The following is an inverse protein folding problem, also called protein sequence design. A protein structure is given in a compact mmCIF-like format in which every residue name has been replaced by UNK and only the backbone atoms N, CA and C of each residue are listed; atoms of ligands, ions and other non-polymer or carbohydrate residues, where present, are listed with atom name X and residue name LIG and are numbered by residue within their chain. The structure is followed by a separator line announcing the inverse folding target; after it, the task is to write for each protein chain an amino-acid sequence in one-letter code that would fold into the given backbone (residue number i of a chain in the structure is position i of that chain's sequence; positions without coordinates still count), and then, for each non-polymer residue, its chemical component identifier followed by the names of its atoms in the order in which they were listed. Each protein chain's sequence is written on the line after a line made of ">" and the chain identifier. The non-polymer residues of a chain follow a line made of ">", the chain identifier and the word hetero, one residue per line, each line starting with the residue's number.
data_IF_725426158529
#
_entry.id   IF_725426158529
#
_cell.length_a   1.000
_cell.length_b   1.000
_cell.length_c   1.000
_cell.angle_alpha   90.00
_cell.angle_beta   90.00
_cell.angle_gamma   90.00
#
_symmetry.space_group_name_H-M   'P 1'
#
loop_
_entity.id
_entity.type
_entity.pdbx_description
1 polymer ?
#
# COMPACT_ATOMS: atom_id res chain seq x y z
N UNK A 1 -12.50 -19.09 2.75
CA UNK A 1 -13.02 -17.61 1.95
C UNK A 1 -12.82 -16.67 2.94
N UNK A 2 -12.06 -16.73 3.97
CA UNK A 2 -11.64 -15.40 4.47
C UNK A 2 -10.20 -14.91 4.32
N UNK A 3 -9.65 -15.69 3.87
CA UNK A 3 -7.94 -15.22 3.22
C UNK A 3 -7.92 -14.46 1.83
N UNK A 4 -9.01 -13.92 1.47
CA UNK A 4 -9.03 -13.44 0.21
C UNK A 4 -9.68 -11.37 0.52
N UNK A 5 -9.54 -10.97 1.99
CA UNK A 5 -9.83 -10.26 2.06
C UNK A 5 -8.44 -9.03 3.04
N UNK A 6 -7.53 -10.21 2.95
CA UNK A 6 -6.54 -9.72 3.75
C UNK A 6 -5.03 -9.70 2.40
N UNK A 7 -5.44 -9.75 1.22
CA UNK A 7 -4.63 -9.85 -0.13
C UNK A 7 -4.76 -8.55 -0.67
N UNK A 8 -5.76 -7.30 0.09
CA UNK A 8 -5.43 -6.06 -0.33
C UNK A 8 -5.21 -5.25 0.60
N UNK A 9 -3.85 -5.09 0.83
CA UNK A 9 -3.28 -3.50 1.32
C UNK A 9 -2.61 -2.86 0.23
N UNK A 10 -3.55 -2.10 -0.06
CA UNK A 10 -3.34 -0.71 -0.24
C UNK A 10 -3.03 -0.24 -2.30
N UNK A 11 -3.37 -0.85 -3.26
CA UNK A 11 -3.37 0.39 -4.40
C UNK A 11 -4.62 1.57 -3.79
N UNK A 12 -3.57 1.99 -2.19
CA UNK A 12 -4.10 3.98 -2.20
C UNK A 12 -2.99 4.53 -3.40
N UNK A 13 -3.77 4.27 -4.85
CA UNK A 13 -2.92 5.09 -5.87
C UNK A 13 -4.56 6.48 -6.24
N UNK A 14 -4.34 7.32 -5.01
CA UNK A 14 -5.01 8.52 -5.17
C UNK A 14 -4.71 9.31 -6.58
N UNK A 15 -5.01 9.29 -7.70
CA UNK A 15 -4.94 9.98 -8.99
C UNK A 15 -5.72 10.98 -8.80
N UNK A 16 -5.81 12.35 -9.12
CA UNK A 16 -6.46 12.99 -9.49
C UNK A 16 -6.09 13.58 -11.53
N UNK A 17 -6.53 13.99 -12.32
CA UNK A 17 -6.75 14.39 -12.98
C UNK A 17 -5.37 14.53 -13.88
N UNK A 18 -6.07 13.86 -14.90
CA UNK A 18 -6.15 14.34 -16.74
C UNK A 18 -5.13 13.17 -17.30
N UNK A 19 -5.84 12.77 -18.64
CA UNK A 19 -5.84 12.42 -19.67
C UNK A 19 -6.98 12.09 -20.15
N UNK A 20 -8.27 11.98 -21.38
CA UNK A 20 -8.53 10.69 -21.60
C UNK A 20 -8.25 10.62 -23.25
N UNK A 21 -7.37 9.50 -22.78
CA UNK A 21 -7.13 8.57 -24.58
C UNK A 21 -8.29 8.15 -24.87
N UNK A 22 -8.46 8.16 -25.84
CA UNK A 22 -9.87 7.69 -26.76
C UNK A 22 -9.39 6.49 -27.26
N UNK A 23 -9.36 5.52 -26.05
CA UNK A 23 -9.44 3.86 -26.84
C UNK A 23 -10.80 3.64 -27.39
N UNK A 24 -11.47 3.89 -28.59
CA UNK A 24 -12.91 3.84 -28.88
C UNK A 24 -13.72 2.28 -29.15
N UNK A 25 -12.74 1.42 -28.60
CA UNK A 25 -12.84 0.22 -28.67
C UNK A 25 -13.23 -0.55 -27.14
N UNK A 26 -12.26 0.14 -26.31
CA UNK A 26 -12.39 -0.87 -24.81
C UNK A 26 -13.63 -0.79 -24.09
N UNK A 27 -14.03 -1.56 -23.29
CA UNK A 27 -14.62 -1.59 -22.12
C UNK A 27 -14.33 -1.10 -20.98
N UNK A 28 -15.16 -0.98 -20.27
CA UNK A 28 -15.05 -0.08 -19.34
C UNK A 28 -15.63 -1.35 -17.42
N UNK A 29 -15.61 -0.79 -16.82
CA UNK A 29 -16.59 -1.66 -15.33
C UNK A 29 -17.52 -0.77 -15.31
N UNK A 30 -18.13 0.08 -16.23
CA UNK A 30 -19.55 -0.08 -16.41
C UNK A 30 -20.41 -1.18 -17.16
N UNK A 31 -19.67 -1.68 -17.84
CA UNK A 31 -19.96 -2.29 -19.16
C UNK A 31 -19.80 -3.74 -18.21
N UNK A 32 -21.00 -4.34 -18.29
CA UNK A 32 -21.55 -5.67 -17.49
C UNK A 32 -21.55 -6.84 -18.58
N UNK A 33 -20.55 -6.36 -20.06
CA UNK A 33 -20.33 -7.56 -20.95
C UNK A 33 -18.45 -7.49 -21.28
N UNK A 34 -18.13 -6.65 -20.48
CA UNK A 34 -16.47 -6.94 -20.18
C UNK A 34 -15.64 -7.91 -20.11
N UNK A 35 -14.41 -7.90 -20.45
CA UNK A 35 -13.71 -9.31 -20.04
C UNK A 35 -13.90 -9.69 -18.59
N UNK A 36 -13.27 -8.96 -18.15
CA UNK A 36 -13.49 -9.14 -16.40
C UNK A 36 -14.72 -9.42 -15.75
N UNK A 37 -15.63 -8.87 -16.43
CA UNK A 37 -17.27 -9.96 -15.85
C UNK A 37 -17.44 -11.43 -16.71
N UNK A 38 -17.10 -11.33 -18.27
CA UNK A 38 -16.90 -12.69 -18.61
C UNK A 38 -16.27 -13.99 -17.70
N UNK A 39 -14.97 -13.28 -17.51
CA UNK A 39 -13.95 -14.12 -16.70
C UNK A 39 -14.39 -14.39 -15.47
N UNK A 40 -14.97 -14.06 -14.84
CA UNK A 40 -15.57 -13.81 -13.36
C UNK A 40 -16.76 -15.04 -13.71
N UNK A 41 -17.84 -14.66 -14.73
CA UNK A 41 -19.10 -15.29 -14.54
C UNK A 41 -18.62 -16.72 -15.03
N UNK A 42 -18.12 -16.80 -15.72
CA UNK A 42 -16.94 -18.28 -16.19
C UNK A 42 -16.28 -19.08 -15.14
N UNK A 43 -15.70 -18.28 -14.53
CA UNK A 43 -14.38 -18.69 -13.37
C UNK A 43 -15.81 -19.13 -12.28
N UNK A 44 -16.42 -18.25 -12.01
CA UNK A 44 -17.08 -18.42 -10.79
C UNK A 44 -18.73 -19.66 -10.90
N UNK A 45 -18.70 -19.37 -12.15
CA UNK A 45 -20.34 -20.07 -12.54
C UNK A 45 -21.54 -19.59 -12.36
N UNK A 46 -21.23 -17.90 -12.19
CA UNK A 46 -22.13 -17.13 -11.88
C UNK A 46 -22.91 -16.06 -13.25
N UNK A 47 -24.18 -15.26 -12.93
CA UNK A 47 -24.27 -14.02 -13.96
C UNK A 47 -24.48 -13.06 -12.73
N UNK A 48 -24.02 -12.49 -13.56
CA UNK A 48 -23.70 -10.97 -13.12
C UNK A 48 -24.27 -10.39 -14.17
N UNK A 49 -25.28 -10.69 -14.83
CA UNK A 49 -25.79 -9.99 -15.98
C UNK A 49 -27.37 -8.73 -14.78
N UNK A 50 -27.49 -9.48 -13.94
CA UNK A 50 -28.72 -8.18 -12.64
C UNK A 50 -27.72 -7.52 -12.18
N UNK A 51 -26.12 -7.67 -11.97
CA UNK A 51 -25.43 -6.99 -11.06
C UNK A 51 -25.18 -5.43 -11.87
N UNK A 52 -25.70 -4.37 -10.76
CA UNK A 52 -25.71 -3.01 -10.84
C UNK A 52 -24.38 -2.51 -11.46
N UNK A 53 -23.37 -2.28 -12.24
CA UNK A 53 -22.29 -2.00 -12.84
C UNK A 53 -22.11 -0.30 -12.62
N UNK A 54 -23.26 -0.09 -13.17
CA UNK A 54 -23.24 1.43 -13.38
C UNK A 54 -23.31 1.87 -12.40
N UNK A 55 -23.80 1.61 -11.23
CA UNK A 55 -24.79 2.24 -10.33
C UNK A 55 -23.10 2.01 -8.77
N UNK A 56 -22.41 0.83 -9.17
CA UNK A 56 -21.20 0.19 -8.36
C UNK A 56 -20.02 1.50 -8.47
N UNK A 57 -19.87 1.66 -10.07
CA UNK A 57 -18.54 2.01 -10.77
C UNK A 57 -18.44 2.99 -11.28
N UNK A 58 -19.47 3.89 -11.69
CA UNK A 58 -20.11 5.09 -11.90
C UNK A 58 -18.71 6.46 -11.49
N UNK A 59 -19.37 6.54 -10.19
CA UNK A 59 -17.53 7.51 -9.58
C UNK A 59 -16.54 7.14 -10.12
N UNK A 60 -16.25 6.09 -9.37
CA UNK A 60 -14.66 5.78 -10.25
C UNK A 60 -14.27 5.71 -11.52
N UNK A 61 -15.54 5.25 -12.36
CA UNK A 61 -14.80 5.62 -14.04
C UNK A 61 -14.85 7.03 -14.36
N UNK A 62 -15.98 8.15 -13.78
CA UNK A 62 -15.80 9.49 -13.67
C UNK A 62 -14.41 9.91 -13.26
N UNK A 63 -13.86 9.35 -12.02
CA UNK A 63 -12.58 10.04 -11.16
C UNK A 63 -11.32 9.15 -12.24
N UNK A 64 -10.89 7.83 -12.46
CA UNK A 64 -10.37 7.61 -13.12
C UNK A 64 -10.40 7.02 -14.21
N UNK A 65 -11.09 6.94 -15.44
CA UNK A 65 -11.39 6.35 -16.48
C UNK A 65 -10.46 5.24 -17.12
N UNK A 66 -9.03 5.66 -17.09
CA UNK A 66 -7.95 4.87 -17.48
C UNK A 66 -7.78 3.67 -16.24
N UNK A 67 -8.03 3.95 -14.95
CA UNK A 67 -8.07 2.95 -14.36
C UNK A 67 -9.58 1.78 -14.70
N UNK A 68 -10.17 2.29 -15.02
CA UNK A 68 -11.59 1.78 -14.96
C UNK A 68 -11.90 0.61 -16.38
N UNK A 69 -11.35 1.54 -17.47
CA UNK A 69 -11.12 0.75 -18.80
C UNK A 69 -9.96 -0.60 -19.11
N UNK A 70 -8.87 0.13 -17.98
CA UNK A 70 -7.87 -1.25 -18.05
C UNK A 70 -8.44 -2.73 -16.79
N UNK A 71 -8.77 -2.23 -16.10
CA UNK A 71 -9.64 -3.41 -15.17
C UNK A 71 -10.83 -4.11 -16.02
N UNK A 72 -11.22 -3.69 -16.58
CA UNK A 72 -12.47 -3.77 -17.28
C UNK A 72 -11.55 -5.10 -18.24
N UNK A 73 -10.70 -4.64 -18.83
CA UNK A 73 -10.24 -6.04 -20.42
C UNK A 73 -9.26 -6.87 -19.67
N UNK A 74 -9.14 -6.91 -18.54
CA UNK A 74 -8.15 -8.06 -17.72
C UNK A 74 -8.76 -9.51 -17.71
N UNK A 75 -8.27 -10.06 -18.02
CA UNK A 75 -9.02 -11.75 -17.66
C UNK A 75 -8.21 -11.82 -16.59
N UNK A 76 -9.20 -11.83 -15.22
CA UNK A 76 -8.81 -12.72 -13.85
C UNK A 76 -8.18 -14.48 -13.89
N UNK A 77 -9.28 -15.16 -15.00
CA UNK A 77 -9.27 -16.20 -14.76
C UNK A 77 -7.73 -16.77 -15.76
N UNK A 78 -7.47 -16.05 -17.13
CA UNK A 78 -6.14 -16.09 -17.35
C UNK A 78 -5.06 -15.91 -16.40
N UNK A 79 -5.09 -15.01 -16.03
CA UNK A 79 -3.78 -14.40 -15.07
C UNK A 79 -3.42 -15.38 -13.86
N UNK A 80 -4.62 -15.82 -13.23
CA UNK A 80 -4.65 -17.19 -12.35
C UNK A 80 -4.16 -18.29 -13.07
N UNK A 81 -4.69 -18.68 -13.93
CA UNK A 81 -4.20 -19.74 -14.90
C UNK A 81 -2.41 -19.62 -15.31
N UNK A 82 -1.46 -17.97 -15.76
CA UNK A 82 -0.47 -17.80 -15.44
C UNK A 82 0.19 -17.91 -14.50
N UNK A 83 0.03 -17.68 -13.32
CA UNK A 83 0.31 -18.17 -12.20
C UNK A 83 0.89 -19.55 -11.86
N UNK A 84 -0.50 -20.39 -12.25
CA UNK A 84 -0.51 -21.52 -12.43
C UNK A 84 0.43 -22.46 -12.99
N UNK A 85 0.84 -21.80 -14.08
CA UNK A 85 1.44 -22.28 -15.16
C UNK A 85 2.98 -22.03 -15.60
N UNK A 86 3.83 -20.50 -14.96
CA UNK A 86 4.79 -20.02 -14.97
C UNK A 86 5.94 -21.05 -14.02
N UNK A 87 6.66 -21.76 -14.18
CA UNK A 87 7.35 -22.40 -13.76
C UNK A 87 8.20 -21.11 -12.48
N UNK A 88 8.70 -20.23 -12.94
CA UNK A 88 9.45 -19.44 -12.51
C UNK A 88 8.89 -19.05 -10.62
N UNK A 89 7.28 -18.64 -11.03
CA UNK A 89 6.29 -17.88 -10.06
C UNK A 89 6.24 -19.68 -9.08
N UNK A 90 6.20 -20.56 -9.57
CA UNK A 90 5.59 -21.71 -8.94
C UNK A 90 6.85 -22.42 -7.99
N UNK A 91 8.11 -22.22 -8.24
CA UNK A 91 9.24 -22.42 -7.96
C UNK A 91 9.68 -21.66 -6.88
N UNK A 92 9.40 -20.43 -7.15
CA UNK A 92 9.44 -19.23 -5.97
C UNK A 92 8.60 -19.67 -4.90
N UNK A 93 7.05 -19.61 -5.03
CA UNK A 93 6.01 -19.69 -4.27
C UNK A 93 6.65 -21.42 -3.34
N UNK A 94 7.15 -22.33 -4.04
CA UNK A 94 7.70 -23.35 -2.98
C UNK A 94 8.84 -23.26 -2.25
N UNK A 95 9.76 -22.09 -2.70
CA UNK A 95 10.98 -22.08 -1.72
C UNK A 95 10.33 -21.14 -0.59
N UNK A 96 9.10 -20.03 -0.50
CA UNK A 96 8.82 -19.40 0.48
C UNK A 96 7.88 -20.53 1.06
N UNK A 97 7.29 -21.60 0.84
CA UNK A 97 6.16 -22.55 1.67
C UNK A 97 6.92 -23.30 2.12
N UNK A 98 8.64 -23.51 1.65
CA UNK A 98 9.40 -24.63 2.43
C UNK A 98 10.15 -23.99 3.68
N UNK A 99 10.08 -22.46 3.58
CA UNK A 99 10.24 -22.41 4.63
C UNK A 99 9.51 -22.21 5.62
N UNK A 100 10.75 -22.99 6.94
CA UNK A 100 10.43 -23.16 8.01
C UNK A 100 10.66 -21.53 9.42
N UNK A 101 9.74 -21.21 9.90
CA UNK A 101 10.39 -20.53 10.91
C UNK A 101 10.05 -20.76 12.08
N UNK A 102 10.83 -21.98 12.53
CA UNK A 102 10.80 -22.99 13.90
C UNK A 102 10.89 -21.72 14.86
N UNK A 103 11.40 -20.54 15.51
CA UNK A 103 11.42 -19.56 16.00
C UNK A 103 10.93 -18.67 16.61
N UNK A 104 9.51 -18.88 15.46
CA UNK A 104 8.47 -18.02 15.15
C UNK A 104 9.07 -16.63 15.47
N UNK A 105 8.04 -15.22 14.54
CA UNK A 105 7.86 -14.23 13.80
C UNK A 105 8.01 -12.85 15.14
N UNK A 106 8.31 -13.51 16.41
CA UNK A 106 8.83 -12.31 17.30
C UNK A 106 9.70 -12.63 18.20
N UNK A 107 10.81 -13.62 17.47
CA UNK A 107 11.97 -13.69 18.24
C UNK A 107 12.95 -13.36 17.19
N UNK A 108 14.31 -12.63 18.34
CA UNK A 108 15.12 -12.32 17.29
C UNK A 108 15.88 -12.95 16.12
N UNK A 109 15.43 -14.48 16.29
CA UNK A 109 16.17 -15.59 15.71
C UNK A 109 15.33 -15.89 14.54
N UNK A 110 13.85 -15.27 14.49
CA UNK A 110 13.09 -15.51 13.11
C UNK A 110 13.28 -14.52 12.33
N UNK A 111 13.64 -12.75 12.75
CA UNK A 111 13.51 -12.14 11.57
C UNK A 111 15.13 -12.50 10.72
N UNK A 112 16.24 -13.06 11.51
CA UNK A 112 17.76 -13.03 11.36
C UNK A 112 17.21 -14.26 10.13
N UNK A 113 16.48 -15.09 10.56
CA UNK A 113 16.43 -16.42 9.27
C UNK A 113 15.56 -16.00 8.54
N UNK A 114 14.51 -15.24 8.41
CA UNK A 114 13.74 -14.91 7.46
C UNK A 114 13.84 -13.51 6.65
N UNK A 115 15.11 -12.74 7.04
CA UNK A 115 15.59 -11.78 6.10
C UNK A 115 16.36 -11.91 4.57
N UNK A 116 16.96 -13.39 4.63
CA UNK A 116 17.39 -13.91 3.48
C UNK A 116 16.20 -14.61 2.87
N UNK A 117 15.17 -14.70 3.31
CA UNK A 117 14.41 -15.61 2.51
C UNK A 117 13.76 -14.19 1.69
N UNK A 118 13.09 -13.11 2.17
CA UNK A 118 12.67 -11.71 1.93
C UNK A 118 13.32 -11.06 0.53
N UNK A 119 14.68 -11.15 0.92
CA UNK A 119 16.05 -10.14 -0.01
C UNK A 119 15.96 -11.51 -1.46
N UNK A 120 16.37 -12.50 -0.97
CA UNK A 120 16.61 -13.39 -1.84
C UNK A 120 15.53 -14.72 -2.69
N UNK A 121 14.68 -14.52 -1.98
CA UNK A 121 13.84 -14.96 -2.71
C UNK A 121 12.74 -14.51 -2.93
N UNK A 122 12.05 -13.76 -1.44
CA UNK A 122 10.69 -13.08 -1.75
C UNK A 122 10.59 -12.31 -3.05
N UNK A 123 11.19 -10.76 -2.93
CA UNK A 123 11.56 -9.36 -3.51
C UNK A 123 11.89 -10.34 -5.78
N UNK A 124 12.87 -11.47 -5.93
CA UNK A 124 12.87 -11.84 -6.92
C UNK A 124 10.98 -12.36 -7.14
N UNK A 125 11.14 -13.25 -6.21
CA UNK A 125 9.55 -13.51 -6.25
C UNK A 125 8.44 -12.49 -7.41
N UNK A 126 8.46 -11.51 -7.01
CA UNK A 126 7.30 -10.42 -6.81
C UNK A 126 7.93 -9.48 -7.93
N UNK A 127 9.59 -9.80 -8.69
CA UNK A 127 9.47 -9.00 -9.58
C UNK A 127 9.64 -9.88 -10.80
N UNK A 128 9.24 -10.89 -10.94
CA UNK A 128 9.12 -12.52 -12.07
C UNK A 128 7.65 -12.36 -12.19
N UNK A 129 6.78 -12.15 -10.94
CA UNK A 129 5.72 -12.24 -11.39
C UNK A 129 5.05 -11.20 -12.05
N UNK A 130 5.50 -9.98 -11.72
CA UNK A 130 5.14 -8.36 -12.38
C UNK A 130 5.67 -8.54 -13.63
N UNK A 131 6.63 -8.93 -14.27
CA UNK A 131 7.35 -9.62 -15.37
C UNK A 131 6.27 -10.06 -16.24
N UNK A 132 6.22 -11.52 -15.78
CA UNK A 132 5.78 -12.81 -16.42
C UNK A 132 4.19 -13.07 -16.51
N UNK A 133 3.54 -12.08 -15.31
CA UNK A 133 2.38 -12.51 -15.38
C UNK A 133 1.61 -11.31 -15.42
N UNK A 134 2.11 -10.02 -14.76
CA UNK A 134 0.88 -9.01 -14.51
C UNK A 134 1.18 -8.11 -15.74
N UNK A 135 2.82 -7.67 -16.21
CA UNK A 135 3.21 -7.33 -17.54
C UNK A 135 2.39 -8.09 -18.70
N UNK A 136 2.47 -9.60 -18.55
CA UNK A 136 1.80 -10.14 -20.33
C UNK A 136 0.36 -10.01 -20.21
N UNK A 137 0.09 -9.71 -18.77
CA UNK A 137 -1.56 -9.60 -18.66
C UNK A 137 -2.06 -8.19 -19.64
N UNK A 138 -1.46 -7.48 -19.24
CA UNK A 138 -1.76 -5.70 -19.83
C UNK A 138 -1.35 -5.85 -20.78
N UNK A 139 -0.12 -6.43 -21.60
CA UNK A 139 0.07 -6.76 -22.52
C UNK A 139 -1.00 -7.54 -23.86
N UNK A 140 -2.00 -8.41 -23.28
CA UNK A 140 -3.24 -9.09 -23.43
C UNK A 140 -3.98 -8.19 -24.08
N UNK A 141 -4.29 -7.54 -23.49
CA UNK A 141 -5.79 -6.30 -23.72
C UNK A 141 -5.81 -5.42 -24.64
N UNK A 142 -4.59 -5.88 -25.69
CA UNK A 142 -4.72 -5.06 -26.71
C UNK A 142 -5.00 -3.47 -26.97
N UNK A 143 -4.04 -3.07 -25.96
CA UNK A 143 -3.81 -1.94 -25.49
C UNK A 143 -4.99 -1.07 -24.23
N UNK A 144 -6.06 -1.61 -24.14
CA UNK A 144 -6.60 -1.17 -23.12
C UNK A 144 -5.71 -0.73 -21.66
N UNK A 145 -5.02 -1.18 -21.56
CA UNK A 145 -3.97 -1.11 -20.57
C UNK A 145 -3.13 0.02 -20.64
N UNK A 146 -2.85 0.58 -21.40
CA UNK A 146 -2.11 1.77 -21.84
C UNK A 146 -1.55 2.90 -21.32
N UNK A 147 -3.33 3.55 -21.32
CA UNK A 147 -3.81 5.08 -21.02
C UNK A 147 -3.66 4.97 -19.16
N UNK A 148 -3.65 3.82 -18.37
CA UNK A 148 -2.94 3.02 -17.22
C UNK A 148 -1.40 3.14 -17.43
N UNK A 149 -1.18 2.27 -17.80
CA UNK A 149 0.14 2.42 -17.37
C UNK A 149 1.15 3.65 -17.58
N UNK A 150 0.84 4.85 -18.82
CA UNK A 150 1.41 6.38 -19.15
C UNK A 150 1.18 6.87 -17.81
N UNK A 151 -0.27 6.65 -17.30
CA UNK A 151 -0.76 7.17 -15.81
C UNK A 151 0.21 7.32 -14.85
N UNK A 152 0.87 5.32 -14.42
CA UNK A 152 1.33 5.56 -13.44
C UNK A 152 2.55 5.96 -13.61
N UNK A 153 3.18 5.68 -15.00
CA UNK A 153 4.48 6.63 -15.39
C UNK A 153 4.78 7.92 -14.94
N UNK A 154 3.53 8.37 -15.57
CA UNK A 154 3.47 9.79 -15.12
C UNK A 154 3.22 10.22 -13.35
N UNK A 155 3.21 9.93 -12.83
CA UNK A 155 2.10 9.86 -11.50
C UNK A 155 3.65 9.56 -10.31
N UNK A 156 4.61 8.44 -10.81
CA UNK A 156 4.84 7.79 -9.45
C UNK A 156 6.57 8.19 -10.23
N UNK A 157 6.58 8.85 -11.68
CA UNK A 157 8.47 8.71 -11.73
C UNK A 157 8.87 7.52 -12.10
N UNK A 158 8.35 6.16 -12.05
CA UNK A 158 8.82 4.96 -12.42
C UNK A 158 7.71 4.20 -12.96
N UNK A 159 8.15 2.95 -13.76
CA UNK A 159 7.22 2.13 -14.07
C UNK A 159 6.63 1.16 -13.34
N UNK A 160 5.59 0.68 -13.52
CA UNK A 160 4.96 -0.22 -12.74
C UNK A 160 5.86 -1.45 -12.39
N UNK A 161 6.97 -2.02 -12.76
CA UNK A 161 7.31 -2.32 -12.41
C UNK A 161 8.55 -2.25 -11.80
N UNK A 162 9.32 -1.20 -12.16
CA UNK A 162 10.12 -0.50 -11.20
C UNK A 162 9.43 -0.07 -9.87
N UNK A 163 8.37 0.39 -9.86
CA UNK A 163 8.07 0.66 -9.04
C UNK A 163 8.29 -0.18 -7.69
N UNK A 164 6.76 -1.72 -8.11
CA UNK A 164 6.99 -2.29 -7.23
C UNK A 164 8.48 -3.29 -6.63
N UNK A 165 9.07 -3.17 -7.63
CA UNK A 165 10.62 -3.81 -7.20
C UNK A 165 11.18 -2.55 -6.39
N UNK A 166 11.16 -1.62 -6.47
CA UNK A 166 11.55 -0.62 -5.67
C UNK A 166 10.85 -0.34 -3.81
N UNK A 167 9.38 -0.88 -4.16
CA UNK A 167 8.40 -0.44 -2.98
C UNK A 167 9.28 -2.16 -1.82
N UNK A 168 9.56 -2.85 -3.10
CA UNK A 168 9.48 -4.27 -2.57
C UNK A 168 11.00 -4.22 -1.67
N UNK A 169 11.88 -3.27 -1.90
CA UNK A 169 13.35 -3.46 -2.04
C UNK A 169 13.11 -2.59 -0.32
N UNK A 170 12.61 -1.65 -0.35
CA UNK A 170 12.19 -0.46 0.48
C UNK A 170 11.99 -0.98 1.95
N UNK A 171 10.63 -2.10 1.97
CA UNK A 171 10.07 -2.82 2.84
C UNK A 171 10.89 -3.61 3.53
N UNK A 172 11.73 -4.31 2.70
CA UNK A 172 12.60 -5.45 2.71
C UNK A 172 13.64 -4.73 3.66
N UNK A 173 14.57 -3.37 3.03
CA UNK A 173 15.37 -3.15 3.84
C UNK A 173 14.91 -2.09 5.41
N UNK A 174 14.06 -1.64 5.57
CA UNK A 174 12.88 -1.34 6.39
C UNK A 174 12.92 -2.79 7.56
N UNK A 175 12.72 -3.77 7.30
CA UNK A 175 12.72 -4.94 8.16
C UNK A 175 13.75 -5.75 8.23
N UNK A 176 14.91 -5.80 7.20
CA UNK A 176 16.16 -6.30 7.12
C UNK A 176 17.59 -5.88 7.29
N UNK A 177 17.21 -4.82 7.84
CA UNK A 177 18.53 -3.71 8.24
C UNK A 177 18.74 -4.33 10.10
N UNK A 178 20.07 -4.06 10.38
CA UNK A 178 20.32 -4.12 11.86
C UNK A 178 20.75 -3.04 12.41
N UNK A 179 20.51 -3.33 13.79
CA UNK A 179 20.15 -2.40 14.68
C UNK A 179 21.27 -2.72 15.73
N UNK A 180 22.13 -2.17 15.89
CA UNK A 180 23.61 -2.42 16.77
C UNK A 180 23.44 -1.77 18.22
N UNK A 181 22.97 -1.92 19.31
CA UNK A 181 23.10 -0.81 20.47
C UNK A 181 23.57 -1.82 21.74
N UNK A 182 23.66 -1.40 22.77
CA UNK A 182 23.87 -1.55 23.73
C UNK A 182 22.94 -1.65 25.07
N UNK A 183 22.21 -2.82 25.35
CA UNK A 183 20.95 -2.64 25.92
C UNK A 183 21.13 -2.34 27.90
N UNK A 184 20.08 -2.10 28.37
CA UNK A 184 20.08 -1.51 29.60
C UNK A 184 21.35 -2.64 30.76
N UNK A 185 21.62 -3.67 30.09
CA UNK A 185 22.67 -4.53 30.90
C UNK A 185 24.09 -4.37 30.60
N UNK A 186 24.18 -3.25 29.66
CA UNK A 186 25.64 -3.05 29.05
C UNK A 186 26.39 -3.98 27.68
N UNK A 187 25.35 -4.69 27.42
CA UNK A 187 25.44 -5.79 26.56
C UNK A 187 25.49 -5.83 25.28
N UNK A 188 26.27 -5.56 24.39
CA UNK A 188 26.38 -5.69 22.86
C UNK A 188 25.58 -6.17 22.05
N UNK A 189 24.42 -6.09 21.70
CA UNK A 189 23.22 -6.48 20.91
C UNK A 189 22.95 -6.40 19.44
N UNK A 190 22.91 -7.25 18.75
CA UNK A 190 22.08 -6.86 17.30
C UNK A 190 20.91 -7.35 16.95
N UNK A 191 20.06 -6.39 16.52
CA UNK A 191 18.78 -7.19 16.27
C UNK A 191 17.97 -6.90 14.55
N UNK A 192 17.27 -7.13 14.41
CA UNK A 192 16.77 -7.12 12.94
C UNK A 192 15.95 -5.71 13.35
N UNK A 193 15.33 -4.87 12.48
CA UNK A 193 14.64 -3.51 12.39
C UNK A 193 13.10 -4.63 12.23
N UNK A 194 13.33 -5.27 12.04
CA UNK A 194 11.61 -6.11 11.69
C UNK A 194 11.15 -6.26 13.24
N UNK A 195 12.18 -6.98 14.01
CA UNK A 195 11.68 -7.41 15.40
C UNK A 195 11.70 -5.69 15.76
N UNK A 196 12.51 -5.02 15.69
CA UNK A 196 12.74 -3.62 16.78
C UNK A 196 11.73 -2.78 16.53
N UNK A 197 11.03 -2.99 14.73
CA UNK A 197 9.75 -2.16 14.93
C UNK A 197 8.44 -2.87 15.69
N UNK A 198 8.13 -4.73 15.28
CA UNK A 198 7.22 -5.16 15.91
C UNK A 198 6.77 -4.61 17.41
N UNK A 199 8.34 -4.90 18.29
CA UNK A 199 8.24 -4.65 19.32
C UNK A 199 8.00 -3.31 19.97
N UNK A 200 7.92 -2.05 19.13
CA UNK A 200 8.01 -0.55 19.27
C UNK A 200 6.87 -0.53 19.71
N UNK A 201 5.72 -0.97 18.45
CA UNK A 201 4.10 -1.02 18.66
C UNK A 201 3.50 -2.08 19.67
N UNK A 202 4.41 -3.13 20.82
CA UNK A 202 3.73 -3.76 21.45
C UNK A 202 2.81 -3.44 22.84
N UNK A 203 3.04 -1.48 22.57
CA UNK A 203 1.68 -0.92 23.55
C UNK A 203 0.52 -0.71 23.41
N UNK A 204 -0.05 -0.98 22.18
CA UNK A 204 -1.20 -1.08 21.24
C UNK A 204 -1.71 -2.40 21.99
N UNK A 205 -2.44 -1.82 23.33
CA UNK A 205 -3.48 -3.21 23.47
C UNK A 205 -5.02 -2.72 23.68
N UNK A 206 -5.48 -1.63 22.58
CA UNK A 206 -6.40 -1.02 22.52
C UNK A 206 -7.11 -0.17 21.33
N UNK A 207 -7.89 0.10 20.66
CA UNK A 207 -8.09 1.68 19.84
C UNK A 207 -7.45 3.03 20.79
N UNK A 208 -7.83 3.06 21.71
CA UNK A 208 -7.46 4.04 22.31
C UNK A 208 -5.64 4.42 22.05
N UNK A 209 -5.08 3.09 22.31
CA UNK A 209 -3.76 3.28 21.98
C UNK A 209 -3.18 4.07 20.81
N UNK A 210 -4.01 4.05 19.92
CA UNK A 210 -3.53 3.84 18.48
C UNK A 210 -3.92 5.72 18.29
N UNK A 211 -4.93 6.42 19.16
CA UNK A 211 -5.06 8.07 18.82
C UNK A 211 -3.77 8.63 19.22
N UNK A 212 -3.07 7.92 19.67
CA UNK A 212 -1.38 9.33 19.96
C UNK A 212 -0.44 8.55 18.85
N UNK A 213 -0.88 7.72 17.83
CA UNK A 213 0.06 7.30 16.90
C UNK A 213 -0.41 8.44 15.41
N UNK A 214 -1.81 8.40 15.60
CA UNK A 214 -2.72 9.42 14.47
C UNK A 214 -2.37 10.88 14.92
N UNK A 215 -1.86 11.14 16.02
CA UNK A 215 -1.32 12.21 16.47
C UNK A 215 0.42 12.62 15.78
N UNK A 216 0.90 11.88 15.72
CA UNK A 216 2.13 11.88 15.00
C UNK A 216 2.36 12.18 13.48
N UNK A 217 0.97 12.06 12.77
CA UNK A 217 0.55 13.00 11.88
C UNK A 217 0.93 14.47 11.59
N UNK A 218 0.56 14.54 12.84
CA UNK A 218 0.44 16.43 13.05
C UNK A 218 1.74 16.94 13.61
N UNK A 219 2.56 16.31 13.65
CA UNK A 219 3.97 16.48 14.39
C UNK A 219 5.08 17.13 13.22
N UNK A 220 6.01 17.69 13.81
CA UNK A 220 7.04 18.20 12.22
C UNK A 220 7.77 17.33 11.99
N UNK A 221 8.75 17.27 10.96
CA UNK A 221 9.89 16.14 11.26
C UNK A 221 10.67 16.22 11.95
N UNK A 222 11.32 17.32 12.28
CA UNK A 222 12.27 17.72 13.42
C UNK A 222 11.29 17.26 14.53
N UNK A 223 10.12 17.16 14.89
CA UNK A 223 9.86 17.02 16.37
C UNK A 223 9.50 15.15 16.47
N UNK A 224 9.24 14.67 15.19
CA UNK A 224 8.74 13.24 15.25
C UNK A 224 10.46 12.34 15.96
N UNK A 225 11.28 12.45 15.92
CA UNK A 225 12.46 12.22 16.35
C UNK A 225 12.10 12.03 17.93
N UNK A 226 12.07 13.33 18.24
CA UNK A 226 11.72 13.43 19.86
C UNK A 226 10.43 12.15 20.11
N UNK A 227 9.31 12.31 19.62
CA UNK A 227 8.39 11.61 20.13
C UNK A 227 9.03 10.27 19.87
N UNK A 228 9.61 9.56 18.83
CA UNK A 228 10.02 8.43 18.51
C UNK A 228 10.81 7.74 19.51
N UNK A 229 11.45 8.88 20.60
CA UNK A 229 12.66 8.80 21.59
C UNK A 229 11.34 8.25 22.96
N UNK A 230 10.07 8.46 22.61
CA UNK A 230 9.32 8.34 23.69
C UNK A 230 9.08 9.77 24.49
N UNK A 231 9.64 11.14 23.82
CA UNK A 231 8.90 12.42 24.21
C UNK A 231 7.79 12.77 24.29
N UNK A 232 7.05 13.22 25.31
CA UNK A 232 6.27 13.79 24.92
C UNK A 232 5.65 14.85 23.68
N UNK A 233 4.55 14.66 23.60
CA UNK A 233 4.61 15.66 22.06
C UNK A 233 3.17 16.30 22.56
N UNK A 234 2.88 17.55 21.73
CA UNK A 234 1.68 18.14 21.37
C UNK A 234 1.01 18.23 20.24
N UNK A 235 -0.31 17.90 19.67
CA UNK A 235 -1.11 17.66 18.65
C UNK A 235 -1.76 19.35 18.41
N UNK A 236 -2.34 19.48 17.36
CA UNK A 236 -2.99 20.47 16.84
C UNK A 236 -4.10 20.68 17.58
N UNK A 237 -4.71 20.31 18.72
CA UNK A 237 -6.11 20.46 19.10
C UNK A 237 -5.44 20.69 20.85
N UNK A 238 -4.03 20.46 20.89
CA UNK A 238 -3.56 21.46 22.50
C UNK A 238 -3.22 20.04 23.59
N UNK A 239 -4.02 18.87 22.97
CA UNK A 239 -3.54 17.68 23.78
C UNK A 239 -2.27 16.93 24.13
N UNK A 240 -1.63 16.81 24.91
CA UNK A 240 -0.31 15.87 24.99
C UNK A 240 -0.58 14.46 24.95
N UNK A 241 0.68 13.98 24.17
CA UNK A 241 0.75 12.45 24.13
C UNK A 241 2.28 12.11 24.50
N UNK A 242 2.29 10.90 24.78
CA UNK A 242 3.61 10.51 24.69
C UNK A 242 3.25 8.70 24.31
N UNK A 243 4.23 8.44 23.31
CA UNK A 243 4.18 7.05 22.63
C UNK A 243 4.94 6.15 23.66
N UNK A 244 4.36 4.94 23.61
CA UNK A 244 5.19 4.33 24.96
C UNK A 244 6.14 3.21 24.39
N UNK A 245 7.18 4.18 23.05
CA UNK A 245 8.56 4.17 23.17
C UNK A 245 9.46 4.17 23.82
N UNK A 246 10.44 2.79 24.41
CA UNK A 246 11.29 3.10 25.04
C UNK A 246 10.92 3.07 26.56
N UNK A 247 9.34 2.89 26.85
CA UNK A 247 8.79 2.88 28.20
C UNK A 247 8.08 1.19 28.17
N UNK A 248 8.20 0.79 29.44
CA UNK A 248 6.99 -0.05 30.05
C UNK A 248 8.34 -1.66 29.15
N UNK A 249 9.21 -1.33 28.91
CA UNK A 249 9.64 -2.75 27.98
C UNK A 249 9.38 -2.23 26.53
N UNK A 250 9.16 -1.81 26.00
CA UNK A 250 9.02 -1.30 24.52
C UNK A 250 10.47 -0.92 24.04
N UNK A 251 11.17 -1.02 22.97
CA UNK A 251 12.14 -0.51 22.80
C UNK A 251 11.94 0.68 21.97
N UNK A 252 12.75 1.97 21.80
CA UNK A 252 12.99 2.64 20.88
C UNK A 252 13.60 2.30 19.63
N UNK A 253 12.74 2.61 18.40
CA UNK A 253 12.95 2.27 17.40
C UNK A 253 14.84 2.66 16.90
N UNK A 254 14.93 4.12 17.36
CA UNK A 254 16.81 3.98 17.02
C UNK A 254 16.51 4.20 15.41
N UNK A 255 18.02 3.29 14.99
CA UNK A 255 18.12 3.78 13.68
C UNK A 255 17.71 2.68 12.86
N UNK A 256 16.84 1.99 13.22
CA UNK A 256 15.76 1.53 12.07
C UNK A 256 14.73 2.55 11.90
N UNK A 257 14.73 3.84 12.06
CA UNK A 257 14.08 4.92 11.45
C UNK A 257 14.59 5.38 10.04
N UNK A 258 15.76 5.49 10.03
CA UNK A 258 16.59 5.58 8.54
C UNK A 258 16.06 4.53 7.53
N UNK A 259 15.98 3.61 7.19
CA UNK A 259 15.42 3.21 6.33
C UNK A 259 13.83 3.16 5.92
N UNK A 260 12.88 3.65 6.94
CA UNK A 260 11.89 4.15 6.97
C UNK A 260 11.73 5.65 5.98
N UNK A 261 12.49 6.31 6.72
CA UNK A 261 12.84 7.86 6.15
C UNK A 261 13.33 7.58 4.61
N UNK A 262 14.05 6.43 3.87
CA UNK A 262 14.26 6.32 2.41
C UNK A 262 13.47 5.87 1.96
N UNK A 263 12.58 5.28 2.32
CA UNK A 263 10.97 4.94 1.74
C UNK A 263 10.42 5.71 1.67
N UNK A 264 10.15 6.89 2.49
CA UNK A 264 9.21 7.98 2.61
C UNK A 264 9.85 9.26 2.07
N UNK A 265 10.95 9.16 1.66
CA UNK A 265 11.81 10.49 0.45
C UNK A 265 11.55 9.41 -0.91
N UNK A 266 11.63 8.73 -1.04
CA UNK A 266 11.47 7.85 -2.23
C UNK A 266 9.06 8.39 -2.56
N UNK A 267 8.91 7.72 -1.64
CA UNK A 267 7.41 8.21 -2.16
C UNK A 267 7.02 9.36 -2.05
N UNK A 268 7.77 10.30 -1.92
CA UNK A 268 7.79 11.90 -1.58
C UNK A 268 8.36 12.34 -3.10
N UNK A 269 8.94 11.89 -3.40
CA UNK A 269 9.84 12.33 -4.85
C UNK A 269 8.60 11.75 -5.71
N UNK A 270 7.32 11.18 -5.70
CA UNK A 270 6.42 10.86 -6.71
C UNK A 270 5.75 12.34 -7.13
N UNK A 271 5.42 12.31 -8.34
CA UNK A 271 4.72 13.73 -8.98
C UNK A 271 3.31 13.96 -8.24
N UNK A 272 2.48 12.79 -8.19
CA UNK A 272 1.33 12.93 -7.45
C UNK A 272 1.10 13.43 -6.40
N UNK A 273 2.57 13.59 -5.64
CA UNK A 273 2.47 14.64 -3.88
C UNK A 273 2.87 15.90 -4.24
N UNK A 274 2.90 16.36 -5.29
CA UNK A 274 3.53 17.55 -6.47
C UNK A 274 2.27 18.45 -6.40
N UNK A 275 1.20 17.80 -6.65
CA UNK A 275 -0.09 18.11 -7.17
C UNK A 275 -1.19 18.86 -5.94
N UNK A 276 -1.56 19.83 -6.76
CA UNK A 276 -2.81 19.83 -5.25
C UNK A 276 -4.11 19.36 -5.03
N UNK A 277 -4.46 19.09 -3.53
CA UNK A 277 -5.00 18.06 -3.19
C UNK A 277 -6.40 19.32 -3.01
N UNK A 278 -7.78 18.54 -2.47
CA UNK A 278 -8.66 19.75 -2.47
C UNK A 278 -9.19 18.48 -0.83
N UNK A 279 -9.11 19.34 0.45
CA UNK A 279 -10.11 18.80 1.74
C UNK A 279 -10.93 19.90 1.69
N UNK A 280 -12.25 19.40 1.33
CA UNK A 280 -13.42 20.19 1.33
C UNK A 280 -13.61 21.39 1.05
N UNK A 281 -12.65 22.00 0.07
CA UNK A 281 -12.57 23.48 -0.29
C UNK A 281 -11.10 24.06 0.21
N UNK A 282 -10.35 23.56 0.84
CA UNK A 282 -9.22 23.72 1.46
C UNK A 282 -7.90 23.22 0.22
N UNK A 283 -7.55 23.93 -0.33
CA UNK A 283 -6.42 23.13 -1.06
C UNK A 283 -4.88 23.54 -0.61
N UNK A 284 -4.26 22.03 -0.54
CA UNK A 284 -2.92 21.70 -0.13
C UNK A 284 -2.53 20.76 -1.00
N UNK A 285 -0.78 21.08 -0.85
CA UNK A 285 0.06 20.17 -1.56
C UNK A 285 0.27 18.94 -0.47
N UNK A 286 0.46 17.69 -1.15
CA UNK A 286 0.74 16.57 -0.38
C UNK A 286 2.34 16.96 -0.06
N UNK A 287 2.95 17.47 -0.75
CA UNK A 287 4.77 17.53 -0.69
C UNK A 287 4.65 18.24 0.52
N UNK A 288 3.85 18.97 0.85
CA UNK A 288 4.31 19.85 1.83
C UNK A 288 4.17 18.74 3.25
N UNK A 289 4.03 17.88 3.63
CA UNK A 289 3.37 16.94 4.22
C UNK A 289 5.29 16.37 4.86
N UNK A 290 6.04 16.49 3.37
CA UNK A 290 7.32 16.40 3.68
C UNK A 290 8.17 17.46 3.64
N UNK A 291 7.73 18.47 3.89
CA UNK A 291 8.75 19.80 3.55
C UNK A 291 8.79 19.84 5.07
N UNK A 292 10.28 20.46 5.40
CA UNK A 292 11.07 20.03 6.78
C UNK A 292 10.23 21.60 7.36
N UNK A 293 9.48 21.70 8.67
CA UNK A 293 8.83 22.63 9.82
C UNK A 293 7.52 22.50 9.30
N UNK A 294 6.44 22.13 8.33
CA UNK A 294 5.74 22.09 7.47
C UNK A 294 4.68 20.86 8.13
N UNK A 295 3.24 21.64 8.25
CA UNK A 295 2.31 20.43 8.97
C UNK A 295 1.11 20.09 8.20
N UNK A 296 0.36 19.21 8.62
CA UNK A 296 -0.94 19.04 7.86
C UNK A 296 -1.84 18.62 9.31
N UNK A 297 -3.12 19.31 9.25
CA UNK A 297 -3.40 19.32 10.67
C UNK A 297 -4.61 17.79 10.08
N UNK A 298 -4.14 16.89 11.43
CA UNK A 298 -5.19 15.54 11.31
C UNK A 298 -6.92 15.84 10.38
N UNK A 299 -7.01 17.19 10.74
CA UNK A 299 -8.30 17.76 10.41
C UNK A 299 -8.21 17.67 8.69
N UNK A 300 -7.57 18.60 8.16
CA UNK A 300 -6.93 18.32 6.86
C UNK A 300 -7.27 17.55 5.86
N UNK A 301 -6.41 16.03 7.03
CA UNK A 301 -6.47 15.04 6.10
C UNK A 301 -7.57 13.99 6.26
N UNK A 302 -8.12 14.13 7.49
CA UNK A 302 -9.44 13.51 7.59
C UNK A 302 -10.28 13.94 6.42
N UNK A 303 -10.46 15.74 6.28
CA UNK A 303 -11.66 16.03 5.63
C UNK A 303 -11.26 15.32 3.79
N UNK A 304 -10.06 15.69 3.84
CA UNK A 304 -9.10 14.73 2.23
C UNK A 304 -9.63 13.70 2.30
N UNK A 305 -10.16 12.59 3.05
CA UNK A 305 -10.05 11.14 3.19
C UNK A 305 -11.82 11.25 2.88
N UNK A 306 -12.15 11.98 3.26
CA UNK A 306 -13.86 12.07 3.62
C UNK A 306 -14.14 12.84 2.45
N UNK A 307 -13.76 13.86 2.03
CA UNK A 307 -14.26 14.85 0.79
C UNK A 307 -15.22 13.77 -0.43
N UNK A 308 -16.16 13.69 -0.75
CA UNK A 308 -17.15 12.67 -1.79
C UNK A 308 -16.22 12.53 -3.20
N UNK A 309 -15.99 13.60 -3.34
CA UNK A 309 -14.98 13.74 -4.89
C UNK A 309 -13.52 13.24 -5.23
N UNK A 310 -13.31 13.34 -3.89
CA UNK A 310 -11.89 12.52 -3.48
C UNK A 310 -11.29 10.62 -3.99
N UNK A 311 -10.74 10.30 -4.82
CA UNK A 311 -10.16 9.18 -5.00
C UNK A 311 -10.79 8.15 -3.66
N UNK A 312 -10.62 8.45 -2.18
CA UNK A 312 -9.99 7.65 -1.14
C UNK A 312 -11.86 7.08 -1.01
N UNK A 313 -12.79 8.46 -0.84
CA UNK A 313 -14.54 8.35 -0.86
C UNK A 313 -14.87 7.55 -1.56
N UNK A 314 -14.30 8.08 -2.86
CA UNK A 314 -14.81 7.29 -4.04
C UNK A 314 -14.81 5.94 -3.82
N UNK A 315 -13.52 4.85 -3.68
CA UNK A 315 -12.97 3.81 -3.23
C UNK A 315 -13.98 3.80 -2.37
N UNK A 316 -13.94 3.83 -1.08
CA UNK A 316 -14.92 3.15 -0.18
C UNK A 316 -16.21 3.17 -0.82
N UNK A 317 -17.13 4.26 -1.05
CA UNK A 317 -18.30 4.08 -1.60
C UNK A 317 -18.72 3.14 -3.04
N UNK A 318 -17.34 3.14 -3.51
CA UNK A 318 -17.40 2.00 -4.56
C UNK A 318 -17.68 0.63 -3.81
N UNK A 319 -16.35 -0.12 -2.97
CA UNK A 319 -16.46 -0.70 -2.38
C UNK A 319 -17.43 -0.98 -1.67
N UNK A 320 -18.92 -0.01 -0.86
CA UNK A 320 -19.57 -0.15 0.53
C UNK A 320 -20.65 -1.00 -1.00
N UNK A 321 -20.96 0.37 -2.11
CA UNK A 321 -22.15 -0.36 -3.26
C UNK A 321 -21.88 -1.79 -3.81
N UNK A 322 -20.25 -2.26 -4.29
CA UNK A 322 -20.27 -3.73 -4.66
C UNK A 322 -20.49 -4.46 -3.62
N UNK A 323 -19.94 -4.34 -2.14
CA UNK A 323 -20.28 -5.65 -1.01
C UNK A 323 -22.55 -5.75 -1.05
N UNK A 324 -23.02 -4.33 -0.52
CA UNK A 324 -24.66 -4.29 -0.41
C UNK A 324 -25.20 -5.20 -2.00
N UNK A 325 -24.55 -4.84 -3.07
CA UNK A 325 -25.02 -6.14 -3.96
C UNK A 325 -24.71 -6.81 -4.67
N UNK A 326 -23.62 -7.87 -3.77
CA UNK A 326 -23.75 -8.96 -3.88
C UNK A 326 -24.33 -9.54 -2.76
N UNK A 327 -24.33 -9.20 -1.56
CA UNK A 327 -25.51 -10.00 -0.85
C UNK A 327 -26.78 -9.75 -0.81
N UNK A 328 -26.93 -9.60 -1.92
CA UNK A 328 -28.71 -9.62 -2.20
C UNK A 328 -28.92 -10.46 -3.63
#
# INVERSE_FOLDING_TARGET
>A
MQLLRLITPTIVLACSAQHIATAKACKTLLDNDSTLVKSLAKGYQEDFSEFPFDAVFSDLHHAVPWLSTCAAAIDPVAVYASMKTSSSFISCVRKIEQFSLDDGLLSSGGWKNMCPLLKDTAVPCVKNAMIEIVMDAFATTNGCCDSFLAQVDSLFSDSLTTMVEKLSQYAVNILCSERKFTNLQAEAWTEMCGYSIAKSFGFIESEDDIVPLLGLLQLPNAALCDAFAGKAFRITNGSTFTIGFGTNGADTMGICLQPIDALLGYVASWPLFAQTWNANGTSFSPSSLFATGKFLSFATLKSWFNTPNNLPAIMQLTLERFMSSADE
#
